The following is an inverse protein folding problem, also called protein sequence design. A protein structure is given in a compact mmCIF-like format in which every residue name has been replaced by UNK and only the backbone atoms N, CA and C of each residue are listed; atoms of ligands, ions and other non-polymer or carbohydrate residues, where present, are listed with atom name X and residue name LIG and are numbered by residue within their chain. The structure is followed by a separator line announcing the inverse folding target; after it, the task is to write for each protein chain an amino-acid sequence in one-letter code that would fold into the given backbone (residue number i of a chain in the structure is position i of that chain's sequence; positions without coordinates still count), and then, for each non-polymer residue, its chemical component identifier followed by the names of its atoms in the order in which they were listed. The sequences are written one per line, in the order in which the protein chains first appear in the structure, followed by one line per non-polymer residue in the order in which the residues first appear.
data_IF_694961105022
#
_entry.id   IF_694961105022
#
_cell.length_a   1.000
_cell.length_b   1.000
_cell.length_c   1.000
_cell.angle_alpha   90.00
_cell.angle_beta   90.00
_cell.angle_gamma   90.00
#
_symmetry.space_group_name_H-M   'P 1'
#
loop_
_entity.id
_entity.type
_entity.pdbx_description
1 polymer ?
#
# COMPACT_ATOMS: atom_id res chain seq x y z
N UNK A 1 2.17 9.74 33.59
CA UNK A 1 2.15 8.58 32.63
C UNK A 1 2.75 8.16 31.81
N UNK A 2 3.91 7.06 31.73
CA UNK A 2 4.48 6.56 30.47
C UNK A 2 3.43 6.15 29.28
N UNK A 3 3.80 7.07 28.11
CA UNK A 3 3.01 6.02 26.98
C UNK A 3 3.99 5.28 26.29
N UNK A 4 3.59 4.00 26.65
CA UNK A 4 4.01 2.84 26.31
C UNK A 4 3.74 2.73 24.65
N UNK A 5 5.10 3.60 23.62
CA UNK A 5 4.97 2.80 22.30
C UNK A 5 4.97 1.40 21.99
N UNK A 6 4.00 1.21 22.24
CA UNK A 6 3.65 -0.36 21.35
C UNK A 6 4.50 -0.57 19.73
N UNK A 7 5.55 -0.94 19.73
CA UNK A 7 6.08 -1.35 18.31
C UNK A 7 5.25 -2.46 18.09
N UNK A 8 4.52 -1.85 17.45
CA UNK A 8 3.82 -2.70 15.87
C UNK A 8 4.68 -3.07 15.03
N UNK A 9 5.03 -4.28 14.54
CA UNK A 9 5.93 -4.24 13.43
C UNK A 9 6.07 -3.78 12.32
N UNK A 10 6.71 -2.29 12.15
CA UNK A 10 6.45 -1.92 11.56
C UNK A 10 8.03 -2.12 10.74
N UNK A 11 7.81 -3.32 9.77
CA UNK A 11 8.28 -3.82 9.02
C UNK A 11 8.04 -3.11 7.62
N UNK A 12 8.67 -1.55 7.57
CA UNK A 12 9.06 -1.43 6.02
C UNK A 12 9.80 -2.14 5.08
N UNK A 13 9.43 -1.88 4.01
CA UNK A 13 9.97 -2.87 2.43
C UNK A 13 11.04 -2.59 2.11
N UNK A 14 12.00 -3.88 2.69
CA UNK A 14 13.44 -3.69 2.38
C UNK A 14 13.34 -4.53 0.84
N UNK A 15 14.47 -4.00 -0.33
CA UNK A 15 14.95 -4.56 -1.23
C UNK A 15 15.69 -6.26 -1.25
N UNK A 16 14.67 -7.15 -0.68
CA UNK A 16 15.48 -8.42 -0.84
C UNK A 16 16.08 -8.69 -2.11
N UNK A 17 17.64 -8.55 -2.23
CA UNK A 17 18.51 -9.28 -3.77
C UNK A 17 18.02 -10.53 -4.36
N UNK A 18 17.59 -9.94 -5.61
CA UNK A 18 17.30 -11.44 -6.21
C UNK A 18 19.30 -12.34 -6.67
N UNK A 19 18.61 -13.05 -5.47
CA UNK A 19 19.87 -14.28 -5.65
C UNK A 19 19.97 -14.78 -7.09
N UNK A 20 20.67 -14.66 -7.96
CA UNK A 20 20.84 -15.31 -8.91
C UNK A 20 21.44 -16.77 -8.91
N UNK A 21 20.34 -17.62 -8.73
CA UNK A 21 20.47 -18.98 -8.81
C UNK A 21 19.87 -19.68 -10.07
N UNK A 22 20.51 -20.03 -10.59
CA UNK A 22 20.67 -20.78 -11.89
C UNK A 22 19.47 -22.02 -11.95
N UNK A 23 18.26 -22.34 -12.10
CA UNK A 23 17.06 -23.71 -11.56
C UNK A 23 16.07 -23.05 -12.73
N UNK A 24 16.46 -23.93 -13.71
CA UNK A 24 14.75 -24.18 -14.77
C UNK A 24 13.55 -24.11 -13.51
N UNK A 25 13.29 -23.46 -12.60
CA UNK A 25 11.93 -23.80 -11.89
C UNK A 25 11.68 -22.22 -11.89
N UNK A 26 11.42 -21.48 -12.57
CA UNK A 26 10.32 -20.63 -12.75
C UNK A 26 9.08 -20.57 -11.85
N UNK A 27 8.68 -20.32 -10.35
CA UNK A 27 6.93 -20.56 -9.72
C UNK A 27 6.78 -20.34 -10.79
N UNK A 28 5.71 -21.32 -10.82
CA UNK A 28 4.15 -21.33 -11.27
C UNK A 28 3.61 -19.99 -9.96
N UNK A 29 3.08 -18.88 -10.74
CA UNK A 29 2.32 -18.23 -9.51
C UNK A 29 1.06 -18.70 -9.40
N UNK A 30 1.21 -20.06 -8.54
CA UNK A 30 0.10 -20.09 -7.98
C UNK A 30 -1.06 -19.06 -7.43
N UNK A 31 -2.05 -18.85 -8.70
CA UNK A 31 -3.52 -18.23 -7.83
C UNK A 31 -4.02 -18.34 -6.86
N UNK A 32 -3.92 -17.92 -5.91
CA UNK A 32 -4.52 -18.09 -4.77
C UNK A 32 -5.92 -18.24 -4.53
N UNK A 33 -6.61 -18.70 -3.55
CA UNK A 33 -7.52 -19.39 -3.27
C UNK A 33 -8.41 -18.52 -3.44
N UNK A 34 -10.05 -18.50 -3.11
CA UNK A 34 -11.41 -17.67 -3.05
C UNK A 34 -10.72 -17.35 -1.18
N UNK A 35 -10.75 -18.51 -0.92
CA UNK A 35 -10.41 -18.52 0.79
C UNK A 35 -9.26 -17.68 1.05
N UNK A 36 -8.56 -17.85 0.53
CA UNK A 36 -6.69 -17.16 0.79
C UNK A 36 -6.91 -15.78 0.54
N UNK A 37 -7.77 -15.27 -0.61
CA UNK A 37 -7.88 -13.90 -0.36
C UNK A 37 -8.47 -12.89 0.44
N UNK A 38 -9.99 -13.68 0.85
CA UNK A 38 -10.89 -13.17 1.97
C UNK A 38 -9.86 -13.51 2.94
N UNK A 39 -9.11 -14.61 3.79
CA UNK A 39 -8.68 -14.60 4.71
C UNK A 39 -7.30 -12.88 4.53
N UNK A 40 -6.60 -12.88 3.46
CA UNK A 40 -5.90 -11.84 3.50
C UNK A 40 -6.72 -10.56 3.77
N UNK A 41 -7.73 -10.21 2.94
CA UNK A 41 -8.02 -9.59 2.86
C UNK A 41 -8.83 -9.10 4.38
N UNK A 42 -8.88 -9.86 5.29
CA UNK A 42 -9.41 -9.73 6.47
C UNK A 42 -8.49 -9.57 7.34
N UNK A 43 -7.13 -10.14 7.38
CA UNK A 43 -5.91 -9.67 8.16
C UNK A 43 -5.51 -7.98 7.80
N UNK A 44 -5.55 -7.63 6.87
CA UNK A 44 -5.36 -6.99 6.42
C UNK A 44 -6.00 -5.60 6.28
N UNK A 45 -7.30 -5.26 6.11
CA UNK A 45 -8.62 -4.32 6.14
C UNK A 45 -9.61 -4.61 7.18
N UNK A 46 -10.31 -5.26 7.35
CA UNK A 46 -11.20 -5.74 8.09
C UNK A 46 -10.98 -5.85 9.65
N UNK A 47 -10.29 -7.17 9.98
CA UNK A 47 -10.10 -7.22 11.53
C UNK A 47 -8.76 -7.06 11.80
N UNK A 48 -8.03 -6.21 11.20
CA UNK A 48 -6.46 -5.78 11.30
C UNK A 48 -6.13 -5.30 12.66
N UNK A 49 -7.11 -5.55 13.30
CA UNK A 49 -7.60 -4.31 15.18
C UNK A 49 -7.52 -5.73 15.91
N UNK A 50 -7.78 -7.16 15.56
CA UNK A 50 -8.07 -8.27 16.34
C UNK A 50 -7.02 -8.29 17.74
N UNK A 51 -6.59 -7.84 17.90
CA UNK A 51 -5.13 -7.54 18.95
C UNK A 51 -5.27 -6.51 19.84
N UNK A 52 -6.28 -5.09 19.25
CA UNK A 52 -6.61 -3.93 20.22
C UNK A 52 -8.08 -4.05 20.36
N UNK A 53 -8.35 -4.64 21.26
CA UNK A 53 -9.94 -4.79 21.51
C UNK A 53 -10.64 -3.45 22.35
N UNK A 54 -10.00 -2.94 22.38
CA UNK A 54 -10.81 -1.58 22.40
C UNK A 54 -10.80 -0.52 21.29
N UNK A 55 -10.08 -0.84 20.10
CA UNK A 55 -10.29 -0.37 19.04
C UNK A 55 -11.28 -1.27 17.97
N UNK A 56 -12.45 -2.33 18.26
CA UNK A 56 -13.31 -3.35 18.16
C UNK A 56 -14.43 -2.16 17.30
N UNK A 57 -14.05 -1.64 15.96
CA UNK A 57 -14.97 -1.12 15.19
C UNK A 57 -15.79 -1.92 14.14
N UNK A 58 -16.82 -2.03 13.99
CA UNK A 58 -17.42 -2.56 13.21
C UNK A 58 -16.59 -3.37 11.94
N UNK A 59 -16.81 -4.97 11.48
CA UNK A 59 -16.21 -5.23 10.73
C UNK A 59 -16.93 -4.42 9.57
N UNK A 60 -16.05 -4.41 8.32
CA UNK A 60 -16.48 -4.28 7.37
C UNK A 60 -15.28 -3.33 6.26
N UNK A 61 -15.42 -4.18 4.93
CA UNK A 61 -14.31 -2.76 3.96
C UNK A 61 -14.09 -1.52 4.42
N UNK A 62 -12.83 -1.31 4.78
CA UNK A 62 -12.74 0.25 4.99
C UNK A 62 -11.36 0.98 3.87
N UNK A 63 -12.10 2.02 3.02
CA UNK A 63 -11.34 2.09 1.67
C UNK A 63 -11.43 3.99 1.81
N UNK A 64 -10.76 4.35 0.39
CA UNK A 64 -11.30 5.83 0.58
C UNK A 64 -12.70 6.09 0.41
N UNK A 65 -13.34 7.09 1.18
CA UNK A 65 -14.07 8.07 1.03
C UNK A 65 -14.04 8.82 0.09
N UNK A 66 -14.01 8.42 -1.51
CA UNK A 66 -14.08 9.37 -2.39
C UNK A 66 -15.28 9.48 -3.40
N UNK A 67 -15.27 10.72 -3.86
CA UNK A 67 -16.88 11.25 -5.16
C UNK A 67 -16.47 11.72 -5.93
N UNK A 68 -16.96 10.37 -7.19
CA UNK A 68 -17.35 9.33 -6.91
C UNK A 68 -16.65 8.54 -6.40
N UNK A 69 -16.85 7.42 -5.62
CA UNK A 69 -16.13 6.46 -4.91
C UNK A 69 -15.20 5.82 -6.11
N UNK A 70 -14.23 5.81 -5.71
CA UNK A 70 -13.00 4.45 -6.10
C UNK A 70 -12.45 5.57 -7.10
N UNK A 71 -12.49 6.47 -7.33
CA UNK A 71 -11.15 7.89 -7.94
C UNK A 71 -10.25 8.46 -6.73
N UNK A 72 -9.38 8.55 -6.90
CA UNK A 72 -8.35 9.00 -5.95
C UNK A 72 -7.66 9.90 -6.74
N UNK A 73 -7.08 11.13 -6.09
CA UNK A 73 -5.94 11.56 -6.67
C UNK A 73 -4.86 11.52 -6.56
N UNK A 74 -3.85 11.36 -7.31
CA UNK A 74 -2.21 11.02 -6.68
C UNK A 74 -1.60 12.07 -7.09
N UNK A 75 -0.87 13.31 -6.03
CA UNK A 75 -0.14 14.34 -6.36
C UNK A 75 1.07 13.87 -6.58
N UNK A 76 1.87 13.79 -7.96
CA UNK A 76 3.31 13.87 -7.87
C UNK A 76 3.80 15.05 -8.23
N UNK A 77 4.59 15.86 -6.95
CA UNK A 77 5.39 16.74 -6.92
C UNK A 77 6.24 16.36 -8.25
N UNK A 78 6.82 17.66 -8.77
CA UNK A 78 7.74 18.32 -9.74
C UNK A 78 9.15 17.26 -9.41
N UNK A 79 9.57 16.32 -10.01
CA UNK A 79 11.27 16.20 -8.94
C UNK A 79 12.12 17.53 -9.37
N UNK A 80 12.92 17.74 -8.58
CA UNK A 80 13.90 19.02 -8.41
C UNK A 80 14.94 18.52 -9.51
N UNK A 81 15.58 19.70 -10.16
CA UNK A 81 15.87 19.84 -11.70
C UNK A 81 17.65 19.25 -11.23
N UNK A 82 17.50 18.31 -12.27
CA UNK A 82 18.63 17.72 -12.03
C UNK A 82 19.31 16.12 -11.12
N UNK A 83 18.00 16.07 -10.57
CA UNK A 83 17.40 14.66 -9.70
C UNK A 83 17.47 13.41 -10.31
N UNK A 84 18.07 12.62 -10.80
CA UNK A 84 18.05 11.56 -11.03
C UNK A 84 16.87 10.45 -10.70
N UNK A 85 17.44 10.79 -9.07
CA UNK A 85 16.86 9.89 -8.03
C UNK A 85 15.39 10.09 -7.74
N UNK A 86 14.80 11.37 -7.75
CA UNK A 86 13.60 11.80 -7.84
C UNK A 86 12.73 11.64 -9.20
N UNK A 87 13.37 11.61 -9.92
CA UNK A 87 13.22 11.40 -11.78
C UNK A 87 12.79 10.12 -11.51
N UNK A 88 13.44 8.98 -11.53
CA UNK A 88 13.22 7.63 -11.50
C UNK A 88 12.30 7.24 -10.23
N UNK A 89 11.92 7.93 -9.23
CA UNK A 89 11.11 7.31 -8.67
C UNK A 89 9.49 7.55 -9.10
N UNK A 90 9.69 9.07 -9.53
CA UNK A 90 8.28 10.17 -10.31
C UNK A 90 7.90 8.72 -11.51
N UNK A 91 9.14 8.37 -12.53
CA UNK A 91 8.63 6.98 -13.02
C UNK A 91 7.94 6.16 -12.65
N UNK A 92 8.53 5.59 -11.73
CA UNK A 92 7.87 4.48 -11.50
C UNK A 92 6.74 4.38 -10.10
N UNK A 93 6.21 5.49 -10.03
CA UNK A 93 5.23 6.07 -9.70
C UNK A 93 3.80 6.02 -10.79
N UNK A 94 4.65 6.59 -12.04
CA UNK A 94 3.75 6.68 -12.97
C UNK A 94 3.05 5.14 -13.23
N UNK A 95 4.07 4.46 -13.99
CA UNK A 95 4.11 3.46 -14.04
C UNK A 95 3.45 2.05 -13.06
N UNK A 96 3.48 2.68 -11.47
CA UNK A 96 2.57 1.68 -10.94
C UNK A 96 1.05 2.59 -10.82
N UNK A 97 0.74 3.56 -11.64
CA UNK A 97 -0.55 3.94 -11.41
C UNK A 97 -1.15 3.74 -12.38
N UNK A 98 -0.65 3.19 -13.88
CA UNK A 98 -1.24 2.45 -15.18
C UNK A 98 -1.12 1.38 -15.08
N UNK A 99 -0.34 0.16 -14.00
CA UNK A 99 -0.76 -1.23 -13.86
C UNK A 99 -1.83 -1.68 -13.03
N UNK A 100 -2.16 -0.40 -11.54
CA UNK A 100 -2.99 -0.25 -10.77
C UNK A 100 -4.84 -0.09 -11.64
N UNK A 101 -4.67 0.86 -12.65
CA UNK A 101 -5.79 1.47 -13.91
C UNK A 101 -5.87 0.26 -14.03
N UNK A 102 -4.99 -0.44 -15.01
CA UNK A 102 -4.84 -1.85 -15.55
C UNK A 102 -6.04 -2.74 -14.71
N UNK A 103 -5.36 -3.09 -13.82
CA UNK A 103 -5.64 -4.73 -12.98
C UNK A 103 -6.97 -4.18 -12.32
N UNK A 104 -7.32 -2.83 -11.86
CA UNK A 104 -8.46 -3.03 -10.87
C UNK A 104 -9.37 -1.79 -12.09
N UNK A 105 -9.77 -2.27 -12.80
CA UNK A 105 -10.20 -1.13 -14.30
C UNK A 105 -11.30 -1.79 -14.07
N UNK A 106 -12.79 -0.47 -14.05
CA UNK A 106 -13.85 -0.52 -13.43
C UNK A 106 -14.31 -0.67 -11.84
N UNK A 107 -13.26 -0.82 -11.40
CA UNK A 107 -13.80 -0.98 -9.55
C UNK A 107 -12.60 0.10 -9.08
N UNK A 108 -11.07 0.62 -9.19
CA UNK A 108 -10.72 2.27 -9.05
C UNK A 108 -9.61 2.03 -10.46
N UNK A 109 -9.99 4.28 -9.97
CA UNK A 109 -9.11 5.25 -10.96
C UNK A 109 -8.13 5.61 -9.91
N UNK A 110 -6.55 6.03 -9.78
CA UNK A 110 -5.71 6.59 -9.44
C UNK A 110 -5.47 7.65 -10.79
N UNK A 111 -5.87 8.78 -10.13
CA UNK A 111 -5.71 9.42 -11.24
C UNK A 111 -4.14 10.44 -11.03
N UNK A 112 -3.40 10.59 -11.64
CA UNK A 112 -1.99 12.00 -11.06
C UNK A 112 -2.22 13.10 -11.79
N UNK A 113 -2.07 14.18 -10.42
CA UNK A 113 -1.89 15.12 -10.76
C UNK A 113 -0.87 15.71 -10.85
N UNK A 114 -0.47 16.98 -11.25
CA UNK A 114 0.89 17.79 -11.06
C UNK A 114 0.46 19.14 -10.21
N UNK A 115 -0.95 19.48 -9.73
CA UNK A 115 -1.37 20.24 -8.67
C UNK A 115 -0.98 20.00 -7.81
N UNK A 116 -1.08 19.74 -6.65
CA UNK A 116 -1.52 19.78 -5.10
C UNK A 116 -3.04 20.01 -5.08
N UNK A 117 -3.93 18.95 -4.77
CA UNK A 117 -5.23 19.18 -4.79
C UNK A 117 -5.70 20.07 -3.45
N UNK A 118 -6.52 20.48 -3.45
CA UNK A 118 -7.52 21.34 -2.51
C UNK A 118 -8.75 20.97 -2.02
N UNK A 119 -9.10 20.61 -0.71
CA UNK A 119 -10.29 20.29 -0.09
C UNK A 119 -10.68 18.96 -0.37
N UNK A 120 -9.70 18.19 -1.05
CA UNK A 120 -10.42 16.52 -1.19
C UNK A 120 -9.17 15.60 -0.65
N UNK A 121 -9.65 14.43 -0.25
CA UNK A 121 -8.18 13.44 0.15
C UNK A 121 -7.74 12.78 -1.18
N UNK A 122 -6.19 12.89 -1.06
CA UNK A 122 -5.82 12.32 -2.09
C UNK A 122 -4.62 11.72 -1.10
N UNK A 123 -3.63 10.94 -2.22
CA UNK A 123 -2.39 10.76 -2.39
C UNK A 123 -1.23 11.59 -2.70
N UNK A 124 -0.26 11.65 -1.44
CA UNK A 124 0.80 12.55 -1.79
C UNK A 124 1.48 11.83 -1.96
N UNK A 125 2.67 11.23 -3.16
CA UNK A 125 4.53 10.98 -3.73
C UNK A 125 4.99 12.36 -2.27
N UNK A 126 6.22 11.92 -1.91
CA UNK A 126 7.24 12.38 -0.94
C UNK A 126 8.28 11.58 -1.61
N UNK A 127 9.21 12.46 -1.87
CA UNK A 127 10.84 11.80 -2.45
C UNK A 127 11.98 11.61 -1.41
N UNK A 128 12.90 11.06 -1.15
CA UNK A 128 13.63 10.89 0.17
C UNK A 128 13.59 11.12 1.74
N UNK A 129 12.16 10.46 1.73
CA UNK A 129 11.44 10.55 3.15
C UNK A 129 10.99 9.31 3.25
N UNK A 130 11.56 7.88 3.19
CA UNK A 130 11.29 7.04 3.94
C UNK A 130 12.02 6.93 5.38
N UNK A 131 10.88 6.83 6.29
CA UNK A 131 10.88 6.21 7.97
C UNK A 131 12.11 5.78 7.97
N UNK A 132 12.86 6.11 8.49
CA UNK A 132 14.54 5.27 9.09
C UNK A 132 13.96 5.00 10.90
N UNK A 133 13.87 4.01 11.76
CA UNK A 133 14.38 3.84 12.98
C UNK A 133 15.14 4.77 13.50
N UNK A 134 15.47 5.79 14.15
CA UNK A 134 16.42 5.80 15.07
C UNK A 134 17.32 4.70 15.33
N UNK A 135 18.59 4.37 15.18
CA UNK A 135 19.87 3.63 15.38
C UNK A 135 19.94 2.30 14.76
N UNK A 136 18.55 2.28 13.81
CA UNK A 136 18.40 0.72 12.56
C UNK A 136 20.13 1.36 12.03
N UNK A 137 20.56 0.13 11.59
CA UNK A 137 21.69 -0.06 10.23
C UNK A 137 20.80 -0.89 8.82
N UNK A 138 19.91 -1.11 9.21
CA UNK A 138 18.83 -1.84 8.63
C UNK A 138 18.39 -0.96 7.53
N UNK A 139 19.10 -0.31 6.99
CA UNK A 139 18.60 0.69 5.64
C UNK A 139 17.40 0.06 4.87
N UNK A 140 18.02 -0.91 4.13
CA UNK A 140 17.27 -1.82 3.32
C UNK A 140 15.88 -2.24 3.57
N UNK A 141 15.96 -2.59 4.96
CA UNK A 141 14.11 -2.48 5.04
C UNK A 141 13.47 -1.46 5.68
N UNK A 142 13.79 -0.36 4.90
CA UNK A 142 13.22 1.17 4.94
C UNK A 142 13.22 2.23 3.98
N UNK A 143 13.31 1.46 2.37
CA UNK A 143 13.15 1.99 1.53
C UNK A 143 11.97 2.83 0.93
N UNK A 144 10.99 2.36 1.88
CA UNK A 144 9.61 3.07 1.38
C UNK A 144 8.69 2.71 2.73
N UNK A 145 7.76 3.66 2.99
CA UNK A 145 6.91 3.55 3.68
C UNK A 145 5.31 4.60 3.71
N UNK A 146 4.31 4.18 3.50
CA UNK A 146 3.30 5.06 3.81
C UNK A 146 2.59 5.29 4.88
N UNK A 147 2.68 6.80 5.02
CA UNK A 147 2.53 7.39 6.38
C UNK A 147 1.39 8.58 6.10
N UNK A 148 1.14 9.45 7.52
CA UNK A 148 0.68 10.86 7.70
C UNK A 148 0.92 11.72 7.77
N UNK A 149 2.46 11.66 7.10
CA UNK A 149 3.80 12.72 6.86
C UNK A 149 4.55 12.27 6.29
N UNK A 150 5.65 13.04 5.87
CA UNK A 150 7.24 12.70 5.32
C UNK A 150 8.29 11.93 6.70
N UNK A 151 8.52 11.44 6.28
CA UNK A 151 9.99 10.75 7.34
C UNK A 151 9.12 10.18 8.61
N UNK A 152 7.99 10.18 8.48
CA UNK A 152 7.46 8.95 9.70
C UNK A 152 6.96 7.91 9.68
N UNK A 153 7.13 6.59 10.35
CA UNK A 153 6.60 5.48 10.84
C UNK A 153 5.25 5.19 11.05
N UNK A 154 4.23 5.80 10.72
CA UNK A 154 2.99 5.45 11.29
C UNK A 154 2.55 4.64 10.14
N UNK A 155 1.72 3.74 10.49
CA UNK A 155 0.79 3.22 9.49
C UNK A 155 -0.39 3.49 9.47
N UNK A 156 -0.93 4.45 7.86
CA UNK A 156 -2.19 4.30 7.80
C UNK A 156 -2.88 3.25 8.12
N UNK A 157 -4.19 3.59 9.17
CA UNK A 157 -4.83 2.67 9.40
C UNK A 157 -6.69 2.81 9.16
N UNK A 158 -7.11 2.08 7.90
CA UNK A 158 -8.33 2.40 7.48
C UNK A 158 -9.33 2.17 8.30
N UNK A 159 -10.62 2.79 8.52
CA UNK A 159 -11.65 2.69 10.21
C UNK A 159 -12.90 2.71 9.42
N UNK A 160 -13.75 2.35 10.43
CA UNK A 160 -15.48 2.49 10.13
C UNK A 160 -16.01 4.07 10.00
N UNK A 161 -15.49 5.36 10.50
CA UNK A 161 -15.90 6.31 10.74
C UNK A 161 -15.54 6.60 9.51
N UNK A 162 -14.22 7.19 9.10
CA UNK A 162 -13.66 7.55 7.88
C UNK A 162 -13.10 7.07 6.94
N UNK A 163 -13.46 5.89 6.61
CA UNK A 163 -12.37 4.97 6.17
C UNK A 163 -11.10 4.79 6.18
N UNK A 164 -10.10 5.72 4.90
CA UNK A 164 -8.79 6.55 5.32
C UNK A 164 -8.92 7.76 5.69
N UNK A 165 -8.43 7.85 6.75
CA UNK A 165 -8.60 9.81 7.37
C UNK A 165 -7.94 10.48 7.16
N UNK A 166 -6.23 9.99 6.93
CA UNK A 166 -5.47 11.16 6.22
C UNK A 166 -5.42 11.51 5.36
N UNK A 167 -4.92 13.04 5.01
CA UNK A 167 -5.48 13.93 4.66
C UNK A 167 -4.01 14.82 4.08
N UNK A 168 -3.22 14.82 3.37
CA UNK A 168 -3.19 13.15 2.48
C UNK A 168 -2.23 11.96 3.21
N UNK A 169 -2.75 11.05 2.51
CA UNK A 169 -1.47 9.84 2.55
C UNK A 169 -0.29 9.84 1.91
N UNK A 170 0.40 9.87 2.36
CA UNK A 170 1.98 9.98 1.89
C UNK A 170 2.27 8.50 1.15
N UNK A 171 3.05 8.28 0.33
CA UNK A 171 3.75 7.29 -0.26
C UNK A 171 5.11 8.30 -0.01
N UNK A 172 5.72 7.51 0.98
CA UNK A 172 7.07 7.89 1.12
C UNK A 172 8.13 7.12 0.07
N UNK A 173 9.27 7.86 -0.46
CA UNK A 173 9.89 6.97 -1.16
C UNK A 173 11.38 7.20 -0.78
N UNK A 174 12.51 5.85 -0.82
CA UNK A 174 13.60 6.24 -0.77
C UNK A 174 14.26 6.79 0.91
N UNK A 175 15.21 6.28 1.43
CA UNK A 175 15.72 6.82 2.62
C UNK A 175 17.21 7.44 2.28
N UNK A 176 17.75 7.41 0.85
CA UNK A 176 18.93 7.60 0.10
C UNK A 176 19.97 6.24 0.46
N UNK A 177 19.72 5.16 0.91
CA UNK A 177 20.69 4.06 1.57
C UNK A 177 20.04 2.98 0.59
N UNK A 178 19.40 2.73 -0.17
CA UNK A 178 18.50 1.78 -0.95
C UNK A 178 17.98 1.77 -2.10
N UNK A 179 17.87 0.92 -3.12
CA UNK A 179 16.87 1.01 -4.30
C UNK A 179 15.44 0.62 -4.16
N UNK A 180 14.68 1.47 -4.29
CA UNK A 180 12.90 1.91 -4.49
C UNK A 180 12.81 0.76 -5.98
N UNK A 181 12.45 -0.49 -5.78
CA UNK A 181 11.57 -0.88 -6.61
C UNK A 181 10.10 -0.76 -7.73
N UNK A 182 10.30 -0.74 -9.06
CA UNK A 182 8.83 -0.88 -9.37
C UNK A 182 8.02 -1.13 -8.63
N UNK A 183 8.53 -2.60 -7.77
CA UNK A 183 7.04 -3.70 -6.98
C UNK A 183 6.96 -2.68 -5.73
N UNK A 184 8.47 -2.43 -4.94
CA UNK A 184 7.46 -1.46 -3.77
C UNK A 184 7.03 -0.26 -4.19
N UNK A 185 7.21 0.75 -5.36
CA UNK A 185 6.37 1.40 -5.53
C UNK A 185 5.32 1.03 -5.61
N UNK A 186 4.47 -0.24 -6.39
CA UNK A 186 2.99 -0.72 -6.64
C UNK A 186 2.91 -1.15 -4.94
N UNK A 187 3.75 -1.69 -4.45
CA UNK A 187 3.25 -2.11 -3.07
C UNK A 187 2.91 -1.31 -1.54
N UNK A 188 3.77 0.15 -1.98
CA UNK A 188 3.06 1.05 -1.41
C UNK A 188 1.69 2.04 -1.54
N UNK A 189 1.47 1.68 -3.08
CA UNK A 189 -0.27 2.16 -3.14
C UNK A 189 -0.84 1.04 -2.90
N UNK A 190 -0.57 -0.22 -2.97
CA UNK A 190 -1.87 -1.35 -1.61
C UNK A 190 -1.80 -0.95 -0.36
N UNK A 191 -1.04 0.01 0.55
CA UNK A 191 -0.89 0.45 1.64
C UNK A 191 -1.71 1.99 1.40
N UNK A 192 -1.20 2.24 0.63
CA UNK A 192 -2.10 3.73 0.30
C UNK A 192 -3.51 3.38 0.19
N UNK A 193 -3.97 2.47 -0.72
CA UNK A 193 -5.31 2.49 -1.01
C UNK A 193 -5.81 0.96 0.21
N UNK A 194 -5.44 0.93 1.74
CA UNK A 194 -6.21 0.29 2.77
C UNK A 194 -5.30 -0.98 3.19
N UNK A 195 -4.63 -1.23 2.15
CA UNK A 195 -4.01 -2.35 3.12
C UNK A 195 -2.62 -2.80 4.41
N UNK A 196 -3.78 -2.84 5.26
CA UNK A 196 -2.68 -2.43 6.70
C UNK A 196 -1.75 -3.45 6.90
N UNK A 197 -1.89 -4.72 7.17
CA UNK A 197 -1.25 -5.70 7.33
C UNK A 197 -0.45 -6.50 6.27
N UNK A 198 0.27 -6.72 6.31
CA UNK A 198 1.24 -7.94 5.01
C UNK A 198 0.29 -8.85 4.97
N UNK A 199 0.76 -10.04 4.06
CA UNK A 199 -0.06 -11.42 3.82
C UNK A 199 1.53 -11.95 3.14
N UNK A 200 0.96 -13.36 2.62
CA UNK A 200 2.14 -13.92 1.75
C UNK A 200 2.09 -13.07 0.08
N UNK A 201 2.88 -12.94 -0.85
CA UNK A 201 2.42 -11.70 -1.80
C UNK A 201 1.98 -10.76 -2.03
N UNK A 202 2.24 -9.73 -0.46
CA UNK A 202 2.02 -8.63 -0.10
C UNK A 202 3.02 -8.30 1.29
N UNK A 203 4.38 -8.27 0.98
CA UNK A 203 5.67 -7.92 1.36
C UNK A 203 5.99 -9.06 2.48
N UNK A 204 5.03 -9.76 2.93
CA UNK A 204 5.53 -11.35 3.24
C UNK A 204 6.47 -12.69 2.10
N UNK A 205 7.40 -12.27 2.00
CA UNK A 205 7.99 -13.00 0.55
C UNK A 205 7.82 -12.01 -0.37
N UNK A 206 6.90 -11.93 -1.90
CA UNK A 206 7.23 -10.82 -3.03
C UNK A 206 6.69 -9.51 -2.27
N UNK A 207 7.08 -8.68 -2.09
CA UNK A 207 6.38 -7.13 -2.42
C UNK A 207 5.15 -7.08 -2.92
N UNK A 208 4.92 -7.77 -4.26
CA UNK A 208 3.88 -7.67 -4.61
C UNK A 208 3.84 -9.18 -5.67
N UNK A 209 2.27 -9.75 -5.39
CA UNK A 209 1.73 -10.61 -6.10
C UNK A 209 0.59 -11.10 -6.90
N UNK A 210 0.10 -12.10 -8.07
CA UNK A 210 -1.32 -12.38 -8.26
C UNK A 210 -2.27 -11.84 -7.19
N UNK A 211 -1.77 -12.30 -5.67
CA UNK A 211 -2.93 -12.64 -4.72
C UNK A 211 -2.94 -11.27 -4.09
N UNK A 212 -1.98 -9.98 -4.33
CA UNK A 212 -2.36 -8.77 -4.12
C UNK A 212 -2.89 -7.80 -5.21
N UNK A 213 -3.31 -8.76 -6.34
CA UNK A 213 -4.44 -7.79 -7.29
C UNK A 213 -5.68 -8.21 -6.73
N UNK A 214 -5.84 -9.78 -6.80
CA UNK A 214 -7.30 -9.73 -6.15
C UNK A 214 -7.46 -9.25 -4.89
N UNK A 215 -7.10 -9.41 -3.93
CA UNK A 215 -7.16 -8.46 -2.55
C UNK A 215 -7.68 -7.52 -3.18
N UNK A 216 -6.95 -6.67 -3.87
CA UNK A 216 -7.15 -4.88 -4.06
C UNK A 216 -8.69 -5.06 -4.71
N UNK A 217 -8.66 -5.85 -5.95
CA UNK A 217 -9.75 -6.11 -6.73
C UNK A 217 -11.08 -6.46 -5.92
N UNK A 218 -10.90 -7.57 -4.90
CA UNK A 218 -12.28 -7.24 -4.31
C UNK A 218 -12.62 -6.61 -3.04
N UNK A 219 -11.25 -6.12 -2.49
CA UNK A 219 -11.72 -4.70 -1.57
C UNK A 219 -12.39 -3.60 -2.37
N UNK A 220 -11.86 -3.35 -3.63
CA UNK A 220 -12.56 -2.34 -4.15
C UNK A 220 -13.94 -2.69 -4.97
N UNK A 221 -14.22 -3.88 -5.60
CA UNK A 221 -14.77 -4.44 -6.00
C UNK A 221 -16.69 -4.33 -5.12
N UNK A 222 -16.31 -4.68 -3.92
CA UNK A 222 -17.57 -5.03 -2.71
C UNK A 222 -18.06 -3.40 -2.73
N UNK A 223 -19.28 -3.34 -1.73
CA UNK A 223 -19.50 -1.65 -1.19
C UNK A 223 -18.81 -1.60 0.06
N UNK A 224 -18.49 -0.37 0.15
CA UNK A 224 -18.15 -0.45 1.82
C UNK A 224 -18.47 -0.90 2.64
N UNK A 225 -17.95 -1.17 3.77
CA UNK A 225 -18.53 -1.58 4.85
C UNK A 225 -19.59 -3.17 4.54
N UNK A 226 -18.74 -3.93 3.96
CA UNK A 226 -18.86 -5.35 3.62
C UNK A 226 -18.14 -6.38 4.33
N UNK A 227 -18.76 -7.03 5.12
CA UNK A 227 -18.16 -8.20 6.14
C UNK A 227 -17.68 -9.03 5.67
N UNK A 228 -16.78 -9.87 6.03
CA UNK A 228 -15.86 -10.98 5.49
C UNK A 228 -16.68 -12.02 5.04
N UNK A 229 -17.90 -12.23 5.62
CA UNK A 229 -19.16 -13.48 5.16
C UNK A 229 -19.55 -13.30 4.07
N UNK A 230 -19.39 -11.82 3.75
CA UNK A 230 -20.16 -11.35 2.45
C UNK A 230 -19.73 -10.86 1.25
N UNK A 231 -18.38 -11.32 0.78
CA UNK A 231 -17.65 -10.81 0.54
C UNK A 231 -17.52 -11.50 -1.06
N UNK A 232 -17.56 -11.17 -1.91
CA UNK A 232 -17.36 -11.97 -3.49
C UNK A 232 -16.25 -11.54 -4.18
N UNK A 233 -15.72 -12.55 -3.84
CA UNK A 233 -14.10 -12.74 -4.25
C UNK A 233 -13.74 -11.79 -6.14
N UNK A 234 -13.19 -10.91 -5.99
CA UNK A 234 -12.89 -10.60 -7.90
C UNK A 234 -11.31 -10.99 -8.05
N UNK A 235 -11.37 -11.16 -9.04
CA UNK A 235 -10.73 -11.74 -10.14
C UNK A 235 -9.61 -10.61 -11.08
N UNK A 236 -8.53 -10.06 -10.93
CA UNK A 236 -7.92 -9.52 -12.05
C UNK A 236 -7.11 -10.44 -12.98
N UNK A 237 -7.68 -9.82 -14.60
CA UNK A 237 -7.35 -10.83 -15.27
C UNK A 237 -5.54 -10.03 -15.54
N UNK A 238 -5.03 -10.94 -16.42
CA UNK A 238 -3.80 -11.05 -16.85
C UNK A 238 -3.32 -10.40 -17.83
#
# INVERSE_FOLDING_TARGET
MTATLFAVALSACGGGNSGSGNSNNQPTATTASNTEIITNLKSSNIDFFSILTWLQKPPGTWRWLSTPSQHVLVYIPAPTNGNTTEQDYANKVNNAIVQINTKLRNVLVLEPVSVKPANVSFIQISYGTSYVPPGTTNYQDYCANVSEGPSIGNMILPNSEYGIKSNPVFVNLGNGHCDVTQDIVTHEFGHALGLANHFKGFGIGDAISPAFWDVLATLYGNPQSTTAQNLIVRRTTN
#
